data_IF_380043658492
#
_entry.id   IF_380043658492
#
_cell.length_a   1.000
_cell.length_b   1.000
_cell.length_c   1.000
_cell.angle_alpha   90.00
_cell.angle_beta   90.00
_cell.angle_gamma   90.00
#
_symmetry.space_group_name_H-M   'P 1'
#
loop_
_entity.id
_entity.type
_entity.pdbx_description
1 polymer ?
#
# COMPACT_ATOMS: atom_id res chain seq x y z
N UNK A 1 -19.57 34.00 -28.61
CA UNK A 1 -18.87 33.64 -27.20
C UNK A 1 -18.98 34.54 -26.20
N UNK A 2 -19.00 35.03 -25.09
CA UNK A 2 -18.99 36.34 -24.21
C UNK A 2 -17.21 37.32 -24.34
N UNK A 3 -17.09 38.11 -24.90
CA UNK A 3 -15.62 39.24 -25.00
C UNK A 3 -15.27 39.93 -23.73
N UNK A 4 -15.97 39.73 -23.05
CA UNK A 4 -15.75 40.79 -21.60
C UNK A 4 -16.80 40.28 -20.55
N UNK A 5 -16.66 41.34 -19.20
CA UNK A 5 -17.79 41.54 -18.05
C UNK A 5 -18.90 42.47 -18.54
N UNK A 6 -19.92 42.14 -18.26
CA UNK A 6 -20.67 43.56 -18.43
C UNK A 6 -20.99 43.79 -16.77
N UNK A 7 -20.95 45.23 -16.12
CA UNK A 7 -20.85 45.35 -15.00
C UNK A 7 -21.95 46.65 -14.95
N UNK A 8 -23.30 46.55 -14.43
CA UNK A 8 -24.14 47.39 -13.86
C UNK A 8 -24.02 47.62 -12.49
N UNK A 9 -24.54 48.73 -12.42
CA UNK A 9 -24.26 49.28 -10.76
C UNK A 9 -25.17 49.87 -10.72
N UNK A 10 -25.45 50.27 -9.26
CA UNK A 10 -26.84 50.60 -8.63
C UNK A 10 -27.08 51.71 -9.17
N UNK A 11 -26.26 52.94 -9.22
CA UNK A 11 -26.70 54.18 -10.19
C UNK A 11 -26.90 53.89 -11.59
N UNK A 12 -27.48 52.89 -12.32
CA UNK A 12 -27.39 52.69 -13.38
C UNK A 12 -26.79 52.54 -14.49
N UNK A 13 -25.12 53.14 -13.98
CA UNK A 13 -24.24 52.85 -15.15
C UNK A 13 -23.83 51.34 -15.29
N UNK A 14 -24.09 51.21 -17.06
CA UNK A 14 -23.39 50.28 -17.31
C UNK A 14 -21.65 50.37 -17.78
N UNK A 15 -20.97 49.61 -17.10
CA UNK A 15 -19.45 49.20 -17.57
C UNK A 15 -19.49 48.19 -18.51
N UNK A 16 -18.47 47.96 -19.49
CA UNK A 16 -17.79 47.33 -20.10
C UNK A 16 -16.43 46.69 -20.13
N UNK A 17 -16.07 45.37 -19.75
CA UNK A 17 -14.38 45.18 -19.39
C UNK A 17 -14.54 44.56 -20.04
N UNK A 18 -13.77 44.45 -21.36
CA UNK A 18 -13.02 43.42 -22.39
C UNK A 18 -12.28 42.33 -21.32
N UNK A 19 -12.25 40.98 -21.31
CA UNK A 19 -11.22 39.85 -20.55
C UNK A 19 -9.87 40.07 -20.81
N UNK A 20 -9.65 40.62 -21.95
CA UNK A 20 -8.07 40.82 -22.44
C UNK A 20 -7.10 41.93 -21.52
N UNK A 21 -8.17 43.36 -20.94
CA UNK A 21 -7.80 43.91 -20.39
C UNK A 21 -8.08 43.83 -18.91
N UNK A 22 -8.34 43.38 -18.26
CA UNK A 22 -8.23 42.29 -16.91
C UNK A 22 -7.47 41.66 -16.88
N UNK A 23 -6.94 42.04 -15.63
CA UNK A 23 -5.88 41.70 -14.76
C UNK A 23 -6.42 41.13 -13.35
N UNK A 24 -6.02 39.44 -12.75
CA UNK A 24 -6.72 39.18 -11.36
C UNK A 24 -5.52 39.57 -10.80
N UNK A 25 -5.16 40.74 -9.59
CA UNK A 25 -4.33 41.33 -8.71
C UNK A 25 -4.72 40.37 -7.33
N UNK A 26 -5.80 40.21 -6.78
CA UNK A 26 -6.09 38.88 -5.62
C UNK A 26 -7.25 37.55 -5.90
N UNK A 27 -7.49 37.06 -5.05
CA UNK A 27 -8.28 35.69 -4.84
C UNK A 27 -8.05 34.77 -5.53
N UNK A 28 -6.24 34.16 -5.08
CA UNK A 28 -5.86 32.64 -5.80
C UNK A 28 -5.97 32.06 -4.46
N UNK A 29 -6.64 32.50 -3.79
CA UNK A 29 -6.66 31.61 -2.62
C UNK A 29 -7.64 31.50 -1.60
N UNK A 30 -8.66 30.27 -1.35
CA UNK A 30 -9.87 30.26 -0.52
C UNK A 30 -9.95 31.02 0.79
N UNK A 31 -11.39 32.04 0.63
CA UNK A 31 -11.40 32.86 1.31
C UNK A 31 -10.51 34.61 1.28
N UNK A 32 -10.29 34.64 0.04
CA UNK A 32 -9.59 35.88 -0.47
C UNK A 32 -10.68 36.40 -1.50
N UNK A 33 -11.15 37.63 -1.43
CA UNK A 33 -11.98 37.97 -2.28
C UNK A 33 -11.34 38.45 -3.68
N UNK A 34 -11.90 37.86 -4.96
CA UNK A 34 -11.20 38.41 -5.80
C UNK A 34 -11.11 39.44 -6.52
N UNK A 35 -10.10 39.97 -6.81
CA UNK A 35 -10.15 41.70 -7.37
C UNK A 35 -9.09 41.55 -8.71
N UNK A 36 -10.52 42.38 -9.55
CA UNK A 36 -10.37 42.21 -10.91
C UNK A 36 -9.63 43.77 -11.00
N UNK A 37 -8.71 44.38 -11.68
CA UNK A 37 -8.11 45.56 -12.45
C UNK A 37 -7.86 46.23 -13.21
N UNK A 38 -8.40 47.12 -14.03
CA UNK A 38 -9.06 47.50 -15.76
C UNK A 38 -7.96 48.84 -15.48
N UNK A 39 -6.59 49.22 -16.05
CA UNK A 39 -6.18 50.41 -16.35
C UNK A 39 -4.53 49.92 -15.88
N UNK A 40 -3.98 51.06 -16.08
CA UNK A 40 -2.81 51.58 -15.78
C UNK A 40 -2.25 52.08 -14.91
N UNK A 41 -2.30 53.28 -15.08
CA UNK A 41 -1.95 54.42 -13.82
C UNK A 41 -2.66 54.72 -13.04
N UNK A 42 -4.24 54.61 -13.45
CA UNK A 42 -5.65 54.52 -12.38
C UNK A 42 -6.22 53.52 -12.15
N UNK A 43 -5.77 52.63 -11.71
CA UNK A 43 -6.88 50.98 -12.45
C UNK A 43 -8.54 51.18 -11.33
N UNK A 44 -9.44 51.28 -12.04
CA UNK A 44 -10.65 50.63 -12.41
C UNK A 44 -10.66 49.00 -11.15
N UNK A 45 -10.85 48.81 -10.25
CA UNK A 45 -11.17 47.59 -9.35
C UNK A 45 -12.39 47.30 -8.99
N UNK A 46 -12.78 45.81 -9.68
CA UNK A 46 -13.84 45.37 -9.44
C UNK A 46 -13.56 43.94 -8.06
N UNK A 47 -13.96 44.52 -7.15
CA UNK A 47 -14.14 43.49 -5.89
C UNK A 47 -15.34 42.67 -6.05
N UNK A 48 -15.15 40.96 -6.06
CA UNK A 48 -15.85 40.41 -6.36
C UNK A 48 -15.53 39.27 -4.57
N UNK A 49 -16.63 39.17 -3.72
CA UNK A 49 -16.42 38.79 -2.67
C UNK A 49 -16.52 36.94 -2.84
N UNK A 50 -17.42 37.00 -4.08
CA UNK A 50 -17.55 35.03 -4.41
C UNK A 50 -16.85 34.42 -5.34
N UNK A 51 -15.51 33.63 -4.75
CA UNK A 51 -15.21 32.44 -5.41
C UNK A 51 -15.55 31.79 -6.70
N UNK A 52 -16.66 31.74 -6.38
CA UNK A 52 -17.12 30.39 -7.26
C UNK A 52 -17.70 31.60 -9.03
N UNK A 53 -17.36 33.03 -8.61
CA UNK A 53 -17.59 34.01 -10.00
C UNK A 53 -16.04 33.70 -11.00
N UNK A 54 -15.06 33.30 -10.67
CA UNK A 54 -13.71 32.58 -11.19
C UNK A 54 -14.29 31.23 -11.91
N UNK A 55 -14.66 29.97 -11.05
CA UNK A 55 -15.10 28.98 -11.60
C UNK A 55 -16.61 29.22 -12.66
N UNK A 56 -17.45 30.48 -12.37
CA UNK A 56 -18.89 30.74 -13.61
C UNK A 56 -17.76 30.90 -14.79
N UNK A 57 -16.97 32.26 -14.91
CA UNK A 57 -16.14 32.92 -15.82
C UNK A 57 -15.37 31.49 -16.53
N UNK A 58 -14.82 30.69 -15.94
CA UNK A 58 -13.88 29.62 -16.75
C UNK A 58 -15.36 28.47 -17.06
N UNK A 59 -16.33 28.37 -17.02
CA UNK A 59 -17.54 27.79 -17.56
C UNK A 59 -17.95 28.14 -18.55
N UNK A 60 -18.43 29.67 -18.98
CA UNK A 60 -18.95 30.91 -19.70
C UNK A 60 -17.91 31.09 -20.75
N UNK A 61 -16.81 31.36 -20.82
CA UNK A 61 -15.51 31.61 -21.40
C UNK A 61 -14.03 30.80 -21.25
N UNK A 62 -14.05 29.84 -21.82
CA UNK A 62 -12.79 28.84 -21.21
C UNK A 62 -11.55 29.50 -22.12
N UNK A 63 -11.94 29.40 -23.10
CA UNK A 63 -10.76 30.31 -24.19
C UNK A 63 -9.82 31.64 -23.95
N UNK A 64 -10.61 32.83 -23.04
CA UNK A 64 -10.26 33.74 -22.93
C UNK A 64 -10.27 33.78 -21.07
N UNK A 65 -10.52 32.72 -20.34
CA UNK A 65 -10.21 33.18 -19.00
C UNK A 65 -9.13 32.22 -18.54
N UNK A 66 -8.33 31.84 -19.49
CA UNK A 66 -7.34 31.20 -19.37
C UNK A 66 -5.55 31.92 -18.24
N UNK A 67 -6.33 33.18 -18.25
CA UNK A 67 -5.29 33.95 -17.83
C UNK A 67 -5.90 34.13 -16.54
N UNK A 68 -6.94 33.71 -15.94
CA UNK A 68 -7.66 33.71 -14.43
C UNK A 68 -7.21 32.92 -13.82
N UNK A 69 -6.91 32.30 -12.53
CA UNK A 69 -6.94 31.38 -11.61
C UNK A 69 -8.64 30.19 -11.86
N UNK A 70 -8.43 29.35 -11.89
CA UNK A 70 -9.25 28.42 -12.28
C UNK A 70 -9.45 27.61 -10.43
N UNK A 71 -9.96 27.77 -9.50
CA UNK A 71 -9.76 27.27 -7.90
C UNK A 71 -10.57 25.96 -8.60
N UNK A 72 -11.39 25.45 -9.61
CA UNK A 72 -11.74 23.95 -9.92
C UNK A 72 -11.33 23.02 -9.85
N UNK A 73 -10.04 23.70 -10.85
CA UNK A 73 -8.91 22.40 -11.03
C UNK A 73 -8.15 22.05 -9.51
N UNK A 74 -7.97 22.85 -8.79
CA UNK A 74 -6.99 22.86 -7.35
C UNK A 74 -8.14 21.53 -6.31
N UNK A 75 -9.21 21.62 -6.66
CA UNK A 75 -10.05 20.42 -5.79
C UNK A 75 -10.40 18.84 -6.39
N UNK A 76 -10.38 19.11 -8.02
CA UNK A 76 -9.58 17.74 -8.54
C UNK A 76 -8.59 17.26 -8.47
N UNK A 77 -7.41 17.99 -8.39
CA UNK A 77 -6.00 17.77 -8.07
C UNK A 77 -5.95 16.98 -6.52
N UNK A 78 -6.87 17.81 -5.41
CA UNK A 78 -6.58 16.86 -4.11
C UNK A 78 -7.38 15.75 -4.27
N UNK A 79 -8.74 15.85 -5.15
CA UNK A 79 -9.79 14.41 -4.51
C UNK A 79 -8.59 13.48 -5.94
N UNK A 80 -8.16 13.69 -6.64
CA UNK A 80 -7.36 13.00 -7.50
C UNK A 80 -5.68 12.20 -6.58
N UNK A 81 -5.32 13.46 -5.78
CA UNK A 81 -4.25 13.09 -4.82
C UNK A 81 -4.49 12.04 -3.57
N UNK A 82 -6.00 11.56 -3.23
CA UNK A 82 -5.99 11.65 -2.09
C UNK A 82 -6.74 9.88 -2.16
N UNK A 83 -7.45 10.30 -4.44
CA UNK A 83 -7.99 8.63 -4.35
C UNK A 83 -6.21 8.19 -4.90
N UNK A 84 -5.27 8.63 -4.87
CA UNK A 84 -4.31 7.21 -5.44
C UNK A 84 -3.61 7.14 -4.22
N UNK A 85 -3.68 8.08 -2.97
CA UNK A 85 -3.14 7.75 -1.82
C UNK A 85 -3.79 6.22 -1.73
N UNK A 86 -4.95 6.01 -1.39
CA UNK A 86 -6.08 5.13 -1.19
C UNK A 86 -5.71 4.50 -1.88
N UNK A 87 -5.17 4.18 -3.38
CA UNK A 87 -5.42 3.27 -4.38
C UNK A 87 -4.13 2.83 -3.93
N UNK A 88 -2.96 3.36 -3.85
CA UNK A 88 -1.74 2.55 -3.09
C UNK A 88 -1.82 2.10 -1.93
N UNK A 89 -2.95 2.29 -0.74
CA UNK A 89 -2.47 1.42 0.24
C UNK A 89 -3.29 0.03 0.09
N UNK A 90 -4.75 -0.04 -0.86
CA UNK A 90 -5.34 -0.60 -1.23
C UNK A 90 -4.72 -2.07 -1.83
N UNK A 91 -3.64 -1.53 -2.85
CA UNK A 91 -2.81 -2.46 -3.48
C UNK A 91 -1.76 -3.02 -3.23
N UNK A 92 -1.07 -2.05 -1.67
CA UNK A 92 -0.17 -2.80 -0.88
C UNK A 92 -0.63 -3.64 -0.30
N UNK A 93 -2.05 -3.50 0.45
CA UNK A 93 -2.61 -4.40 1.00
C UNK A 93 -3.42 -5.46 0.25
N UNK A 94 -3.25 -5.58 -1.15
CA UNK A 94 -3.69 -7.16 -1.94
C UNK A 94 -2.86 -7.62 -2.03
N UNK A 95 -1.05 -7.10 -2.46
CA UNK A 95 -0.60 -7.50 -2.61
C UNK A 95 0.09 -8.28 -1.31
N UNK A 96 0.24 -7.67 -0.01
CA UNK A 96 0.32 -8.56 0.81
C UNK A 96 -0.54 -9.92 1.31
N UNK A 97 -1.63 -9.49 1.06
CA UNK A 97 -2.71 -10.45 1.54
C UNK A 97 -2.45 -11.47 0.51
N UNK A 98 -2.27 -11.17 -0.70
CA UNK A 98 -2.28 -12.91 -1.77
C UNK A 98 -1.08 -12.82 -2.30
N UNK A 99 0.05 -11.99 -2.80
CA UNK A 99 1.18 -12.00 -3.53
C UNK A 99 1.93 -12.90 -2.62
N UNK A 100 1.99 -12.36 -1.49
CA UNK A 100 3.29 -13.19 -0.61
C UNK A 100 2.75 -14.77 -0.08
N UNK A 101 1.70 -15.19 0.16
CA UNK A 101 0.99 -16.27 0.02
C UNK A 101 0.99 -16.89 -1.18
N UNK A 102 0.79 -16.46 -2.47
CA UNK A 102 0.80 -17.10 -3.76
C UNK A 102 2.31 -17.56 -4.37
N UNK A 103 3.31 -16.37 -3.71
CA UNK A 103 4.89 -16.88 -3.83
C UNK A 103 5.29 -18.15 -3.20
N UNK A 104 5.05 -17.69 -1.66
CA UNK A 104 5.25 -18.68 -0.75
C UNK A 104 4.86 -20.18 -1.07
N UNK A 105 3.67 -20.60 -1.50
CA UNK A 105 3.45 -22.01 -2.26
C UNK A 105 4.33 -22.23 -3.26
N UNK A 106 4.60 -21.44 -4.51
CA UNK A 106 5.83 -21.43 -5.52
C UNK A 106 7.14 -21.90 -4.84
N UNK A 107 7.27 -21.16 -4.03
CA UNK A 107 8.90 -21.56 -3.19
C UNK A 107 9.31 -22.88 -2.03
N UNK A 108 7.63 -23.39 -1.55
CA UNK A 108 7.88 -24.37 -1.34
C UNK A 108 8.19 -25.63 -1.87
N UNK A 109 7.83 -25.97 -3.01
CA UNK A 109 8.55 -26.99 -3.67
C UNK A 109 9.91 -26.80 -4.19
N UNK A 110 10.04 -25.89 -4.05
CA UNK A 110 11.76 -25.84 -4.27
C UNK A 110 12.64 -26.31 -2.61
N UNK A 111 12.13 -26.01 -1.94
CA UNK A 111 13.01 -25.98 -0.64
C UNK A 111 13.46 -27.55 -0.68
N UNK A 112 15.20 -27.44 -0.50
CA UNK A 112 15.76 -28.67 -0.54
C UNK A 112 15.97 -29.35 0.76
N UNK A 113 15.54 -30.71 0.77
CA UNK A 113 15.63 -31.36 2.18
C UNK A 113 16.62 -30.63 3.10
N UNK A 114 17.87 -30.92 2.53
CA UNK A 114 19.05 -29.97 3.55
C UNK A 114 18.74 -28.87 4.25
N UNK A 115 17.83 -28.05 4.02
CA UNK A 115 17.45 -26.91 4.68
C UNK A 115 16.49 -27.27 5.83
N UNK A 116 15.49 -27.93 5.32
CA UNK A 116 15.28 -28.75 7.25
C UNK A 116 15.81 -29.52 7.63
N UNK A 117 16.90 -30.30 7.25
CA UNK A 117 17.65 -30.63 8.21
C UNK A 117 18.34 -30.24 8.96
N UNK A 118 18.81 -28.94 8.51
CA UNK A 118 19.85 -27.76 9.11
C UNK A 118 19.19 -27.55 10.32
N UNK A 119 17.52 -26.66 10.14
CA UNK A 119 16.60 -26.79 10.32
C UNK A 119 16.52 -26.82 11.77
N UNK A 120 16.02 -28.60 11.85
CA UNK A 120 15.42 -29.99 12.61
C UNK A 120 16.51 -29.96 13.19
N UNK A 121 18.16 -29.91 12.99
CA UNK A 121 19.30 -30.03 13.78
C UNK A 121 19.47 -29.60 15.31
N UNK A 122 19.54 -28.04 14.75
CA UNK A 122 18.94 -26.34 15.62
C UNK A 122 17.69 -26.86 16.67
N UNK A 123 16.49 -27.40 16.54
CA UNK A 123 15.69 -27.95 17.15
C UNK A 123 16.06 -28.83 18.50
N UNK A 124 16.01 -29.47 17.55
CA UNK A 124 16.80 -31.23 18.38
C UNK A 124 17.86 -30.85 19.73
N UNK A 125 18.92 -29.72 19.06
CA UNK A 125 20.15 -29.19 20.39
C UNK A 125 18.95 -28.85 21.74
N UNK A 126 17.62 -28.58 21.32
CA UNK A 126 16.96 -27.59 22.94
C UNK A 126 15.93 -28.89 22.55
N UNK A 127 15.37 -29.50 22.27
CA UNK A 127 14.13 -30.65 22.52
C UNK A 127 14.97 -31.58 22.95
N UNK A 128 15.71 -32.29 22.35
CA UNK A 128 16.65 -33.81 22.75
C UNK A 128 18.08 -33.52 22.98
N UNK A 129 18.53 -32.68 24.08
CA UNK A 129 20.09 -32.34 24.13
C UNK A 129 20.64 -33.59 24.75
N UNK A 130 22.37 -33.93 24.19
CA UNK A 130 22.58 -35.15 24.41
C UNK A 130 22.59 -35.83 25.58
N UNK A 131 22.94 -34.72 26.68
CA UNK A 131 23.02 -35.27 28.61
C UNK A 131 21.67 -35.92 28.76
N UNK A 132 20.37 -35.91 27.56
CA UNK A 132 18.94 -36.47 28.47
C UNK A 132 18.95 -37.75 27.21
N UNK A 133 19.75 -38.37 26.37
CA UNK A 133 19.22 -38.57 25.34
C UNK A 133 19.42 -40.10 25.91
N UNK A 134 18.63 -41.57 25.66
CA UNK A 134 18.99 -42.77 25.99
C UNK A 134 19.49 -43.41 25.17
N UNK A 135 20.55 -43.99 25.36
CA UNK A 135 21.92 -44.32 24.50
C UNK A 135 22.15 -45.77 24.27
N UNK A 136 20.80 -46.47 25.36
CA UNK A 136 21.23 -48.30 25.69
C UNK A 136 21.51 -48.83 23.91
N UNK A 137 22.06 -49.83 23.77
CA UNK A 137 22.06 -50.60 22.38
C UNK A 137 20.90 -50.68 21.96
N UNK A 138 20.59 -51.84 23.06
CA UNK A 138 19.32 -52.64 23.05
C UNK A 138 17.56 -52.10 22.17
N UNK A 139 17.73 -50.99 23.38
CA UNK A 139 16.45 -50.57 23.43
C UNK A 139 16.13 -49.77 21.83
N UNK A 140 17.56 -48.90 21.84
CA UNK A 140 17.49 -48.27 20.36
C UNK A 140 17.34 -49.41 19.07
N UNK A 141 17.89 -50.41 19.41
CA UNK A 141 17.81 -51.46 18.29
C UNK A 141 16.64 -51.67 18.03
N UNK A 142 15.47 -51.93 19.04
CA UNK A 142 14.00 -52.65 18.83
C UNK A 142 13.29 -51.30 18.02
N UNK A 143 13.62 -50.10 18.72
CA UNK A 143 13.06 -48.78 18.25
C UNK A 143 13.36 -48.34 16.62
N UNK A 144 14.89 -48.71 16.44
CA UNK A 144 14.87 -48.50 14.46
C UNK A 144 14.77 -49.55 14.26
N UNK A 145 14.22 -50.45 14.36
CA UNK A 145 13.58 -51.84 13.81
C UNK A 145 12.24 -51.35 13.44
N UNK A 146 11.28 -50.76 14.54
CA UNK A 146 9.93 -50.70 14.22
C UNK A 146 9.79 -49.17 13.49
N UNK A 147 10.66 -48.33 13.37
CA UNK A 147 10.53 -47.33 12.64
C UNK A 147 10.95 -47.59 11.02
N UNK A 148 12.11 -48.57 10.93
CA UNK A 148 12.05 -49.12 9.60
C UNK A 148 11.06 -49.83 8.97
N UNK A 149 10.25 -50.76 9.71
CA UNK A 149 9.27 -51.30 9.03
C UNK A 149 8.41 -50.04 8.98
N UNK A 150 7.85 -49.43 9.55
CA UNK A 150 6.94 -48.71 9.62
C UNK A 150 7.37 -47.68 8.14
N UNK A 151 8.59 -47.04 8.26
CA UNK A 151 9.37 -46.25 6.70
C UNK A 151 9.06 -47.10 5.28
N UNK A 152 8.85 -48.30 5.96
CA UNK A 152 9.35 -49.21 4.63
C UNK A 152 7.72 -48.76 3.80
N UNK A 153 7.12 -48.49 4.58
CA UNK A 153 5.55 -48.23 3.73
C UNK A 153 5.53 -47.22 3.02
N UNK A 154 5.68 -46.49 3.10
CA UNK A 154 5.81 -44.91 2.76
C UNK A 154 6.36 -44.97 1.38
N UNK A 155 5.88 -44.72 0.56
CA UNK A 155 6.46 -44.12 -1.20
C UNK A 155 7.62 -42.90 -1.10
N UNK A 156 8.10 -43.36 -2.22
CA UNK A 156 9.52 -42.44 -2.48
C UNK A 156 9.81 -41.23 -1.57
N UNK A 157 10.23 -41.42 -0.01
CA UNK A 157 10.03 -40.48 0.69
C UNK A 157 11.26 -39.36 1.03
N UNK A 158 12.62 -39.71 0.44
CA UNK A 158 13.51 -38.41 0.17
C UNK A 158 14.29 -38.56 1.85
N UNK A 159 13.50 -39.47 2.85
CA UNK A 159 13.53 -38.46 4.20
C UNK A 159 14.51 -39.76 5.22
N UNK A 160 15.92 -39.12 5.75
CA UNK A 160 15.97 -40.49 6.51
C UNK A 160 15.54 -40.28 8.17
N UNK A 161 14.59 -41.37 9.04
CA UNK A 161 13.85 -41.12 10.22
C UNK A 161 15.79 -41.46 10.99
N UNK A 162 15.19 -40.57 12.11
CA UNK A 162 16.30 -40.72 13.20
C UNK A 162 15.46 -40.46 14.60
N UNK A 163 15.32 -41.66 15.49
CA UNK A 163 14.51 -41.34 15.98
C UNK A 163 16.07 -40.77 17.75
N UNK A 164 15.02 -39.79 18.30
CA UNK A 164 15.98 -39.89 19.35
C UNK A 164 15.49 -39.79 21.08
N UNK A 165 15.53 -40.61 21.71
CA UNK A 165 14.62 -40.86 22.93
C UNK A 165 15.04 -40.29 24.00
N UNK A 166 14.46 -39.38 24.83
CA UNK A 166 14.90 -38.66 25.66
C UNK A 166 14.11 -39.26 27.11
N UNK A 167 15.19 -38.99 28.47
CA UNK A 167 14.51 -39.31 29.27
C UNK A 167 13.48 -38.70 30.00
N UNK A 168 12.30 -38.42 29.94
CA UNK A 168 11.24 -37.34 30.54
C UNK A 168 10.49 -38.68 31.11
N UNK A 169 9.69 -37.90 31.99
CA UNK A 169 8.79 -38.61 32.74
C UNK A 169 7.15 -38.42 32.42
N UNK A 170 7.22 -37.30 31.46
CA UNK A 170 5.29 -37.39 30.31
C UNK A 170 5.71 -37.87 29.25
N UNK A 171 4.53 -38.72 28.95
CA UNK A 171 3.93 -39.37 27.58
C UNK A 171 4.11 -38.16 26.78
N UNK A 172 5.05 -38.09 25.58
CA UNK A 172 5.00 -37.50 24.12
C UNK A 172 5.57 -38.31 23.68
N UNK A 173 5.61 -37.80 22.28
CA UNK A 173 6.58 -37.72 20.63
C UNK A 173 6.31 -36.64 19.90
N UNK A 174 7.24 -35.76 19.32
CA UNK A 174 7.19 -34.73 18.74
C UNK A 174 8.56 -35.23 17.45
N UNK A 175 7.99 -34.91 15.80
CA UNK A 175 8.69 -34.63 14.63
C UNK A 175 9.13 -33.45 14.77
N UNK A 176 10.73 -33.24 14.35
CA UNK A 176 11.09 -31.87 14.04
C UNK A 176 11.62 -32.01 12.22
N UNK A 177 11.77 -30.84 11.90
CA UNK A 177 12.20 -31.36 10.29
C UNK A 177 13.46 -32.17 10.38
N UNK A 178 13.29 -32.66 8.86
CA UNK A 178 14.56 -32.75 8.18
C UNK A 178 14.53 -34.66 8.94
N UNK A 179 13.54 -34.88 9.61
CA UNK A 179 13.11 -36.33 9.43
C UNK A 179 13.16 -36.94 10.89
N UNK A 180 13.84 -36.09 11.85
CA UNK A 180 13.63 -36.42 13.22
C UNK A 180 12.39 -36.14 14.29
N UNK A 181 12.88 -37.79 14.97
CA UNK A 181 11.53 -38.33 16.02
C UNK A 181 12.08 -38.71 17.07
#
# INVERSE_FOLDING_TARGET
MPTGLQIRTDDGKNLWWPYEDIRQTQGFYAGQQVRLERGEQLPEALVVSDTAFLAAVHRVAPERAKHFHDPARRDIRRALTALAAVAVIAISAALYMWAIPALATVVVSHVPVTWEERLGEGIIQKLAPPYKQCTEPKRMQAINQIVAALAATLPDHGYTFQVLVVSDPTVNALAAPGGYI
#
